data_IF_407899109155
#
_entry.id   IF_407899109155
#
_cell.length_a   1.000
_cell.length_b   1.000
_cell.length_c   1.000
_cell.angle_alpha   90.00
_cell.angle_beta   90.00
_cell.angle_gamma   90.00
#
_symmetry.space_group_name_H-M   'P 1'
#
loop_
_entity.id
_entity.type
_entity.pdbx_description
1 polymer ?
#
# COMPACT_ATOMS: atom_id res chain seq x y z
N UNK A 1 -8.32 7.29 12.15
CA UNK A 1 -7.76 8.51 11.76
C UNK A 1 -6.06 8.15 11.62
N UNK A 2 -6.04 9.20 10.46
CA UNK A 2 -4.85 9.31 9.96
C UNK A 2 -3.79 9.84 10.48
N UNK A 3 -3.73 10.60 11.10
CA UNK A 3 -2.69 11.26 12.45
C UNK A 3 -2.37 9.37 13.33
N UNK A 4 -3.30 8.87 13.83
CA UNK A 4 -3.08 7.70 14.82
C UNK A 4 -2.22 6.83 13.99
N UNK A 5 -3.09 6.36 12.65
CA UNK A 5 -2.39 5.69 11.06
C UNK A 5 -0.40 6.22 11.35
N UNK A 6 -0.37 7.71 10.96
CA UNK A 6 1.22 7.72 10.86
C UNK A 6 1.97 7.98 12.64
N UNK A 7 1.80 7.39 13.54
CA UNK A 7 1.85 7.40 14.70
C UNK A 7 2.24 6.30 15.01
N UNK A 8 1.24 5.31 15.12
CA UNK A 8 1.49 3.88 14.80
C UNK A 8 2.75 3.19 14.06
N UNK A 9 2.69 3.78 12.57
CA UNK A 9 3.70 3.46 11.82
C UNK A 9 4.66 3.74 12.07
N UNK A 10 5.06 5.09 12.44
CA UNK A 10 6.57 5.60 13.18
C UNK A 10 6.88 4.70 14.10
N UNK A 11 6.12 4.50 15.40
CA UNK A 11 6.52 3.28 16.16
C UNK A 11 7.38 2.40 16.16
N UNK A 12 6.31 1.68 15.21
CA UNK A 12 6.51 -0.13 15.02
C UNK A 12 7.84 0.32 13.85
N UNK A 13 8.22 1.14 12.92
CA UNK A 13 9.64 1.39 12.47
C UNK A 13 10.57 1.69 13.56
N UNK A 14 10.71 2.39 14.52
CA UNK A 14 11.47 2.52 15.53
C UNK A 14 11.48 1.48 16.58
N UNK A 15 10.70 0.62 16.70
CA UNK A 15 10.81 -0.33 17.59
C UNK A 15 11.79 -1.46 16.85
N UNK A 16 11.51 -1.76 15.32
CA UNK A 16 12.13 -2.86 14.50
C UNK A 16 13.55 -2.35 14.81
N UNK A 17 13.83 -0.78 14.70
CA UNK A 17 14.99 -0.36 14.24
C UNK A 17 16.20 -0.67 15.37
N UNK A 18 15.58 -0.53 16.77
CA UNK A 18 15.97 -0.59 18.13
C UNK A 18 16.27 -2.29 18.13
N UNK A 19 15.56 -3.31 17.98
CA UNK A 19 15.51 -4.39 18.09
C UNK A 19 16.00 -5.10 17.38
N UNK A 20 16.32 -4.47 15.72
CA UNK A 20 16.81 -6.00 15.02
C UNK A 20 17.26 -4.83 13.99
N UNK A 21 18.55 -5.61 12.71
CA UNK A 21 19.11 -5.32 11.68
C UNK A 21 18.01 -4.94 11.13
N UNK A 22 16.62 -5.30 10.49
CA UNK A 22 15.98 -5.75 9.14
C UNK A 22 16.22 -4.07 8.36
N UNK A 23 16.24 -4.81 7.69
CA UNK A 23 15.92 -3.55 6.31
C UNK A 23 14.02 -3.89 6.55
N UNK A 24 13.61 -2.15 6.34
CA UNK A 24 12.22 -2.18 6.05
C UNK A 24 11.60 -1.75 4.90
N UNK A 25 10.88 -2.60 4.63
CA UNK A 25 9.81 -1.47 2.81
C UNK A 25 8.64 -1.38 3.94
N UNK A 26 8.28 0.06 3.04
CA UNK A 26 6.75 0.30 3.70
C UNK A 26 6.13 0.07 2.07
N UNK A 27 4.91 -0.55 1.86
CA UNK A 27 4.05 -0.12 0.76
C UNK A 27 2.90 0.30 1.02
N UNK A 28 1.97 0.93 -0.04
CA UNK A 28 0.79 1.55 -0.39
C UNK A 28 -0.19 0.25 -0.65
N UNK A 29 -1.16 0.75 -0.23
CA UNK A 29 -1.97 -0.49 -0.36
C UNK A 29 -3.39 0.06 -1.82
N UNK A 30 -3.66 -1.68 -1.90
CA UNK A 30 -4.46 -1.01 -3.29
C UNK A 30 -5.98 -0.66 -2.81
N UNK A 31 -6.40 0.38 -3.36
CA UNK A 31 -7.93 0.68 -3.10
C UNK A 31 -8.95 -0.40 -3.39
N UNK A 32 -10.19 -0.08 -2.27
CA UNK A 32 -11.02 -1.16 -3.39
C UNK A 32 -11.82 -1.09 -4.31
N UNK A 33 -13.33 -1.94 -4.78
CA UNK A 33 -13.53 -0.80 -5.58
C UNK A 33 -14.23 -0.03 -5.29
N UNK A 34 -14.05 0.95 -6.75
CA UNK A 34 -14.75 2.28 -6.30
C UNK A 34 -16.44 2.30 -5.79
N UNK A 35 -17.16 1.37 -7.09
CA UNK A 35 -18.33 1.22 -6.76
C UNK A 35 -19.01 1.02 -5.47
N UNK A 36 -18.03 0.39 -4.33
CA UNK A 36 -18.37 -0.44 -3.49
C UNK A 36 -18.67 1.15 -2.14
N UNK A 37 -19.99 1.40 -2.41
CA UNK A 37 -19.98 2.73 -1.61
C UNK A 37 -20.05 2.65 0.12
N UNK A 38 -19.64 1.49 0.77
CA UNK A 38 -19.42 1.82 2.06
C UNK A 38 -17.88 1.73 1.96
N UNK A 39 -16.82 1.96 1.18
CA UNK A 39 -15.28 2.22 1.26
C UNK A 39 -15.15 3.58 1.77
N UNK A 40 -14.38 3.73 2.50
CA UNK A 40 -13.78 5.91 3.11
C UNK A 40 -13.65 6.20 2.07
N UNK A 41 -13.26 5.94 0.72
CA UNK A 41 -12.82 6.81 -0.37
C UNK A 41 -11.47 7.50 0.06
N UNK A 42 -10.48 7.24 0.87
CA UNK A 42 -9.71 8.09 1.50
C UNK A 42 -8.43 7.54 1.46
N UNK A 43 -8.19 5.95 1.29
CA UNK A 43 -6.97 5.37 0.25
C UNK A 43 -6.33 6.77 -0.14
N UNK A 44 -6.02 7.16 -0.60
CA UNK A 44 -5.23 8.06 -1.10
C UNK A 44 -4.56 8.67 0.02
N UNK A 45 -4.63 9.33 0.78
CA UNK A 45 -4.22 9.90 1.43
C UNK A 45 -3.42 9.15 2.79
N UNK A 46 -3.66 8.04 3.08
CA UNK A 46 -3.11 6.81 3.32
C UNK A 46 -2.09 6.43 3.02
N UNK A 47 -1.62 6.52 1.42
CA UNK A 47 -1.03 5.64 0.68
C UNK A 47 0.40 7.09 0.52
N UNK A 48 -0.35 8.10 0.34
CA UNK A 48 0.90 9.54 0.58
C UNK A 48 1.23 9.54 2.29
N UNK A 49 0.59 9.08 3.19
CA UNK A 49 1.08 9.39 4.27
C UNK A 49 2.40 8.50 4.40
N UNK A 50 2.06 7.32 4.02
CA UNK A 50 3.18 5.99 4.11
C UNK A 50 4.21 6.53 3.39
N UNK A 51 4.22 6.85 1.83
CA UNK A 51 5.18 7.53 1.30
C UNK A 51 6.28 8.31 2.18
N UNK A 52 5.28 9.65 3.02
CA UNK A 52 5.49 10.68 3.20
C UNK A 52 6.69 10.08 4.60
N UNK A 53 6.17 8.68 5.13
CA UNK A 53 6.75 8.17 6.87
C UNK A 53 7.91 7.46 6.13
N UNK A 54 7.95 6.72 5.15
CA UNK A 54 9.17 5.94 4.10
C UNK A 54 10.67 7.01 3.84
N UNK A 55 9.74 8.10 3.34
CA UNK A 55 10.78 9.13 3.29
C UNK A 55 11.64 10.04 4.25
N UNK A 56 10.56 10.14 5.44
CA UNK A 56 11.05 10.45 6.60
C UNK A 56 11.75 9.45 7.51
N UNK A 57 11.53 8.46 7.28
CA UNK A 57 11.81 7.18 8.27
C UNK A 57 13.36 6.76 7.64
N UNK A 58 13.66 7.00 6.23
CA UNK A 58 14.53 6.47 5.24
C UNK A 58 14.56 4.99 4.92
N UNK A 59 13.38 4.48 4.97
CA UNK A 59 12.75 3.25 4.34
C UNK A 59 12.71 3.14 2.88
N UNK A 60 12.67 1.79 2.63
CA UNK A 60 11.89 1.34 1.00
C UNK A 60 10.78 1.61 0.74
N UNK A 61 9.77 2.30 -0.01
CA UNK A 61 9.00 2.18 -0.70
C UNK A 61 8.22 1.29 -2.19
N UNK A 62 6.92 1.13 -1.66
CA UNK A 62 6.85 0.10 -2.67
C UNK A 62 5.42 0.80 -2.99
N UNK A 63 5.33 1.43 -4.31
CA UNK A 63 3.95 2.34 -4.50
C UNK A 63 2.78 1.10 -4.94
N UNK A 64 2.00 0.58 -4.43
CA UNK A 64 0.84 -0.47 -5.00
C UNK A 64 -0.05 0.17 -5.39
N UNK A 65 -0.10 1.26 -4.46
CA UNK A 65 -1.76 2.10 -4.54
C UNK A 65 -1.65 2.65 -6.20
N UNK A 66 -0.41 3.68 -6.43
CA UNK A 66 -0.69 4.55 -7.44
C UNK A 66 -0.94 3.33 -8.88
N UNK A 67 0.29 2.35 -8.36
CA UNK A 67 0.76 1.08 -9.66
C UNK A 67 -1.00 0.34 -9.83
N UNK A 68 -1.72 0.07 -9.19
CA UNK A 68 -2.79 -0.70 -8.94
C UNK A 68 -4.16 0.51 -9.88
N UNK A 69 -3.98 2.15 -9.67
CA UNK A 69 -5.14 2.74 -10.23
C UNK A 69 -4.23 2.97 -11.45
N UNK A 70 -2.88 3.13 -11.81
CA UNK A 70 -2.69 2.58 -13.26
C UNK A 70 -3.16 1.78 -13.98
N UNK A 71 -3.21 0.26 -13.21
CA UNK A 71 -3.34 -0.63 -14.34
C UNK A 71 -5.34 -1.03 -14.29
N UNK A 72 -5.63 -0.41 -13.62
CA UNK A 72 -7.22 -0.45 -13.16
C UNK A 72 -7.77 0.71 -14.05
N UNK A 73 -6.92 1.75 -14.76
CA UNK A 73 -7.28 2.70 -15.61
C UNK A 73 -7.54 2.37 -17.07
N UNK A 74 -6.90 0.74 -17.34
CA UNK A 74 -7.14 0.26 -18.68
C UNK A 74 -7.94 -1.17 -18.29
N UNK A 75 -8.30 -1.19 -17.16
CA UNK A 75 -9.13 -2.61 -17.01
C UNK A 75 -9.99 -2.41 -15.46
N UNK A 76 -11.03 -3.31 -15.93
CA UNK A 76 -11.99 -2.91 -14.45
C UNK A 76 -11.87 -3.47 -13.28
N UNK A 77 -12.20 -3.03 -11.86
CA UNK A 77 -11.64 -3.14 -10.84
C UNK A 77 -11.71 -4.83 -10.45
N UNK A 78 -12.50 -5.33 -11.03
CA UNK A 78 -13.47 -6.47 -10.78
C UNK A 78 -12.07 -7.84 -10.95
N UNK A 79 -11.90 -7.18 -12.26
CA UNK A 79 -10.33 -7.86 -12.67
C UNK A 79 -9.22 -8.23 -11.85
N UNK A 80 -9.10 -7.90 -10.93
CA UNK A 80 -7.97 -7.56 -10.03
C UNK A 80 -8.60 -8.04 -8.68
N UNK A 81 -9.75 -8.31 -8.13
CA UNK A 81 -10.44 -8.52 -7.09
C UNK A 81 -11.02 -9.84 -6.79
N UNK A 82 -11.15 -11.00 -6.08
CA UNK A 82 -11.66 -12.03 -5.79
C UNK A 82 -12.77 -12.23 -5.46
N UNK A 83 -13.39 -10.89 -4.47
CA UNK A 83 -14.63 -10.70 -4.06
C UNK A 83 -15.46 -9.51 -4.46
N UNK A 84 -14.94 -8.79 -5.60
CA UNK A 84 -15.53 -7.97 -6.57
C UNK A 84 -15.47 -6.44 -5.12
N UNK A 85 -14.76 -6.53 -4.27
CA UNK A 85 -14.86 -5.50 -3.45
C UNK A 85 -13.31 -4.96 -3.11
N UNK A 86 -12.55 -5.76 -2.22
CA UNK A 86 -11.47 -5.49 -1.61
C UNK A 86 -10.14 -6.60 -1.23
N UNK A 87 -10.50 -7.85 -1.95
CA UNK A 87 -9.37 -8.82 -1.67
C UNK A 87 -9.01 -9.43 -2.92
N UNK A 88 -7.55 -8.97 -3.46
CA UNK A 88 -6.85 -9.63 -4.50
C UNK A 88 -7.20 -10.70 -4.86
N UNK A 89 -7.32 -10.60 -6.51
CA UNK A 89 -7.10 -11.88 -6.85
C UNK A 89 -5.79 -11.96 -7.24
N UNK A 90 -5.34 -13.87 -8.07
CA UNK A 90 -4.05 -14.13 -8.36
C UNK A 90 -3.36 -13.18 -9.46
N UNK A 91 -3.92 -12.19 -10.33
CA UNK A 91 -3.58 -10.81 -10.62
C UNK A 91 -3.72 -9.69 -9.50
N UNK A 92 -4.41 -9.44 -8.80
CA UNK A 92 -3.71 -8.17 -8.11
C UNK A 92 -2.54 -8.83 -6.89
N UNK A 93 -2.86 -9.85 -6.42
CA UNK A 93 -1.14 -10.04 -5.46
C UNK A 93 0.05 -10.74 -6.84
N UNK A 94 -0.51 -10.19 -8.12
CA UNK A 94 0.89 -10.32 -8.72
C UNK A 94 1.40 -9.18 -8.96
N UNK A 95 0.63 -7.99 -9.16
CA UNK A 95 0.71 -6.38 -9.03
C UNK A 95 1.89 -6.55 -7.70
N UNK A 96 1.13 -6.79 -6.76
CA UNK A 96 2.41 -6.33 -5.43
C UNK A 96 3.40 -7.26 -5.48
N UNK A 97 3.87 -8.22 -6.25
CA UNK A 97 5.39 -8.99 -5.90
C UNK A 97 5.73 -8.39 -7.22
N UNK A 98 5.01 -8.05 -7.89
CA UNK A 98 5.59 -6.90 -9.51
C UNK A 98 6.37 -5.36 -8.91
N UNK A 99 5.88 -4.69 -8.24
CA UNK A 99 6.09 -3.53 -7.38
C UNK A 99 6.75 -3.62 -6.32
N UNK A 100 6.88 -4.45 -5.36
CA UNK A 100 7.73 -5.15 -4.46
C UNK A 100 9.06 -5.44 -4.99
N UNK A 101 9.30 -6.19 -6.57
CA UNK A 101 10.31 -6.93 -7.11
C UNK A 101 11.24 -5.46 -7.12
N UNK A 102 10.79 -4.24 -7.56
CA UNK A 102 11.33 -3.31 -8.02
C UNK A 102 12.05 -2.29 -7.32
N UNK A 103 11.33 -2.46 -5.99
CA UNK A 103 12.63 -1.60 -4.72
C UNK A 103 13.92 -1.91 -5.03
N UNK A 104 14.30 -3.22 -5.28
CA UNK A 104 15.88 -3.28 -5.58
C UNK A 104 16.52 -3.40 -4.33
N UNK A 105 16.05 -4.48 -3.33
CA UNK A 105 16.84 -4.63 -1.82
C UNK A 105 18.40 -5.18 -2.78
#
# INVERSE_FOLDING_TARGET
>A
PLATFTNNLATMIDRIREETGAEIILYSTFPPNPKWHYGSHNMEAYAMATEQMAREKQCAFADVYHNWLAIESKKKPEDMLSNNINHPNDFGHWIYFEVLERVGL
#
